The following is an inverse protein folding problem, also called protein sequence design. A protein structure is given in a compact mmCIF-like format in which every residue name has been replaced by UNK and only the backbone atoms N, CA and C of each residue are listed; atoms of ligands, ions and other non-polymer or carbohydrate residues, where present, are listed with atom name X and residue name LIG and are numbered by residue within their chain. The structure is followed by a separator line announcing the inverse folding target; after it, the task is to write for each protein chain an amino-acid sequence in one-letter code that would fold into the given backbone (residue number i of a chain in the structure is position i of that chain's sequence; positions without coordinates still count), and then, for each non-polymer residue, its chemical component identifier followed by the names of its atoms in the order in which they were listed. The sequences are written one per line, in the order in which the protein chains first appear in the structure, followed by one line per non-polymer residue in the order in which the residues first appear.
data_IF_780438324752
#
_entry.id   IF_780438324752
#
_cell.length_a   1.000
_cell.length_b   1.000
_cell.length_c   1.000
_cell.angle_alpha   90.00
_cell.angle_beta   90.00
_cell.angle_gamma   90.00
#
_symmetry.space_group_name_H-M   'P 1'
#
loop_
_entity.id
_entity.type
_entity.pdbx_description
1 polymer ?
#
# COMPACT_ATOMS: atom_id res chain seq x y z
N UNK A 1 -51.69 30.65 -38.79
CA UNK A 1 -51.60 31.64 -37.94
C UNK A 1 -51.50 30.60 -36.92
N UNK A 2 -50.11 31.53 -36.03
CA UNK A 2 -49.54 30.42 -35.09
C UNK A 2 -50.41 30.30 -33.78
N UNK A 3 -50.95 29.15 -33.17
CA UNK A 3 -51.38 28.57 -31.07
C UNK A 3 -50.05 28.45 -30.55
N UNK A 4 -49.71 29.39 -30.14
CA UNK A 4 -48.33 29.14 -28.96
C UNK A 4 -49.30 28.59 -27.85
N UNK A 5 -48.82 26.87 -27.52
CA UNK A 5 -49.33 26.30 -26.03
C UNK A 5 -48.40 26.86 -25.01
N UNK A 6 -48.15 27.24 -23.94
CA UNK A 6 -47.60 27.81 -22.98
C UNK A 6 -48.05 25.57 -22.15
N UNK A 7 -46.62 25.82 -21.92
CA UNK A 7 -46.26 24.36 -21.09
C UNK A 7 -45.64 24.93 -19.98
N UNK A 8 -45.98 24.87 -18.94
CA UNK A 8 -45.04 25.03 -17.75
C UNK A 8 -44.29 23.67 -17.52
N UNK A 9 -43.54 23.01 -17.35
CA UNK A 9 -43.02 21.87 -17.39
C UNK A 9 -41.80 22.32 -16.44
N UNK A 10 -41.66 22.24 -15.08
CA UNK A 10 -40.12 22.38 -14.24
C UNK A 10 -38.98 21.52 -14.47
N UNK A 11 -37.82 21.95 -15.20
CA UNK A 11 -36.81 21.39 -15.36
C UNK A 11 -35.54 22.05 -14.92
N UNK A 12 -35.82 22.30 -13.30
CA UNK A 12 -35.03 23.52 -12.29
C UNK A 12 -34.50 22.09 -11.60
N UNK A 13 -34.05 21.09 -11.95
CA UNK A 13 -32.71 20.41 -11.11
C UNK A 13 -32.22 18.91 -11.76
N UNK A 14 -31.24 19.44 -13.14
CA UNK A 14 -30.83 18.51 -13.53
C UNK A 14 -29.03 19.30 -14.31
N UNK A 15 -28.86 20.38 -13.99
CA UNK A 15 -27.71 20.86 -14.40
C UNK A 15 -26.67 21.52 -12.98
N UNK A 16 -26.35 20.71 -11.87
CA UNK A 16 -26.38 21.06 -11.05
C UNK A 16 -24.69 19.83 -10.51
N UNK A 17 -24.95 18.86 -10.78
CA UNK A 17 -24.52 17.54 -10.66
C UNK A 17 -22.77 17.65 -11.92
N UNK A 18 -23.19 18.65 -12.65
CA UNK A 18 -22.05 18.07 -14.06
C UNK A 18 -20.75 19.08 -13.81
N UNK A 19 -20.83 19.48 -12.86
CA UNK A 19 -19.85 21.16 -12.71
C UNK A 19 -18.64 20.65 -12.27
N UNK A 20 -17.81 19.65 -12.19
CA UNK A 20 -16.72 19.69 -11.52
C UNK A 20 -15.51 19.10 -12.41
N UNK A 21 -15.99 18.39 -13.47
CA UNK A 21 -14.93 17.88 -14.70
C UNK A 21 -14.32 18.28 -15.79
N UNK A 22 -13.84 19.36 -15.30
CA UNK A 22 -13.10 20.77 -16.38
C UNK A 22 -12.43 21.53 -15.74
N UNK A 23 -11.45 21.14 -15.32
CA UNK A 23 -10.03 21.33 -15.32
C UNK A 23 -8.85 20.74 -15.26
N UNK A 24 -7.88 20.66 -16.44
CA UNK A 24 -7.17 21.89 -16.77
C UNK A 24 -6.26 20.83 -18.29
N UNK A 25 -6.88 21.60 -19.54
CA UNK A 25 -5.62 21.62 -20.32
C UNK A 25 -5.09 22.63 -20.47
N UNK A 26 -3.70 22.36 -20.04
CA UNK A 26 -2.62 23.76 -20.32
C UNK A 26 -1.59 22.85 -20.96
N UNK A 27 -1.63 23.30 -22.15
CA UNK A 27 -0.12 23.24 -22.90
C UNK A 27 1.26 23.91 -22.25
N UNK A 28 1.77 23.38 -21.62
CA UNK A 28 3.18 24.17 -21.61
C UNK A 28 4.57 23.38 -22.14
N UNK A 29 4.56 23.72 -23.47
CA UNK A 29 5.75 23.67 -24.28
C UNK A 29 7.44 24.29 -23.26
N UNK A 30 7.72 23.23 -22.68
CA UNK A 30 9.34 23.82 -21.91
C UNK A 30 10.21 23.04 -21.33
N UNK A 31 11.07 22.70 -21.60
CA UNK A 31 12.78 22.19 -21.08
C UNK A 31 11.81 20.49 -20.67
N UNK A 32 12.99 19.59 -21.07
CA UNK A 32 13.12 18.27 -20.97
C UNK A 32 14.01 18.30 -19.82
N UNK A 33 13.80 18.92 -18.74
CA UNK A 33 14.65 18.28 -17.40
C UNK A 33 14.62 17.09 -17.27
N UNK A 34 15.52 15.89 -17.00
CA UNK A 34 15.82 15.00 -16.63
C UNK A 34 15.34 14.84 -15.24
N UNK A 35 13.95 14.14 -15.01
CA UNK A 35 12.79 14.00 -13.94
C UNK A 35 13.82 13.35 -12.54
N UNK A 36 14.58 14.15 -12.35
CA UNK A 36 15.57 14.54 -11.19
C UNK A 36 14.21 14.10 -9.94
N UNK A 37 13.84 12.95 -9.72
CA UNK A 37 12.47 13.13 -8.44
C UNK A 37 12.27 14.23 -7.76
N UNK A 38 10.93 14.98 -8.14
CA UNK A 38 10.53 15.49 -7.02
C UNK A 38 10.33 14.77 -5.87
N UNK A 39 10.69 15.51 -4.40
CA UNK A 39 10.57 14.75 -2.88
C UNK A 39 9.00 13.88 -3.06
N UNK A 40 9.21 12.71 -2.45
CA UNK A 40 8.18 12.05 -2.40
C UNK A 40 6.80 12.78 -1.90
N UNK A 41 5.97 11.71 -2.66
CA UNK A 41 4.38 13.21 -2.21
C UNK A 41 4.05 12.65 -0.85
N UNK A 42 3.86 13.52 0.33
CA UNK A 42 3.00 13.24 1.10
C UNK A 42 1.92 12.86 1.26
N UNK A 43 1.21 11.95 1.64
CA UNK A 43 -0.43 11.29 2.00
C UNK A 43 -0.47 10.55 3.36
N UNK A 44 -1.73 11.50 3.88
CA UNK A 44 -2.31 10.92 4.97
C UNK A 44 -3.27 10.08 5.11
N UNK A 45 -3.52 9.06 4.98
CA UNK A 45 -5.02 8.12 5.35
C UNK A 45 -5.12 7.62 6.63
N UNK A 46 -6.40 7.06 7.10
CA UNK A 46 -7.17 7.13 7.68
C UNK A 46 -8.38 6.09 7.58
N UNK A 47 -8.00 5.14 5.99
CA UNK A 47 -9.24 4.43 6.02
C UNK A 47 -8.88 3.57 4.93
N UNK A 48 -9.10 2.14 4.61
CA UNK A 48 -9.04 1.54 3.64
C UNK A 48 -8.64 1.83 2.09
N UNK A 49 -9.86 2.54 1.85
CA UNK A 49 -9.91 3.08 0.65
C UNK A 49 -8.36 3.73 0.02
N UNK A 50 -8.44 4.68 0.97
CA UNK A 50 -6.90 5.75 0.94
C UNK A 50 -5.70 4.89 1.02
N UNK A 51 -5.24 3.99 1.79
CA UNK A 51 -4.39 3.56 2.24
C UNK A 51 -4.40 2.57 1.05
N UNK A 52 -5.24 1.66 0.68
CA UNK A 52 -4.76 1.17 -0.47
C UNK A 52 -4.63 1.75 -2.31
N UNK A 53 -5.46 2.48 -2.26
CA UNK A 53 -5.34 3.33 -3.08
C UNK A 53 -3.74 4.33 -3.21
N UNK A 54 -3.39 4.68 -1.72
CA UNK A 54 -2.09 4.97 -1.83
C UNK A 54 -0.66 4.07 -2.16
N UNK A 55 -0.76 2.67 -1.68
CA UNK A 55 -0.39 1.89 -2.10
C UNK A 55 -0.30 1.64 -3.62
N UNK A 56 -1.24 1.33 -4.39
CA UNK A 56 -1.47 1.02 -5.57
C UNK A 56 -1.25 1.93 -6.44
N UNK A 57 -0.85 3.47 -6.22
CA UNK A 57 -0.34 4.25 -6.71
C UNK A 57 0.88 4.16 -7.60
N UNK A 58 0.92 4.47 -8.51
CA UNK A 58 2.05 4.35 -9.66
C UNK A 58 3.08 5.55 -9.41
N UNK A 59 2.82 6.26 -8.16
CA UNK A 59 3.12 7.80 -8.12
C UNK A 59 3.78 7.73 -6.69
N UNK A 60 5.47 7.68 -6.57
CA UNK A 60 6.30 7.19 -5.47
C UNK A 60 5.84 8.71 -4.24
N UNK A 61 5.54 7.76 -3.18
CA UNK A 61 4.75 8.55 -1.98
C UNK A 61 5.09 8.11 -0.51
N UNK A 62 5.26 8.96 0.80
CA UNK A 62 5.10 8.76 1.89
C UNK A 62 3.90 8.84 2.43
N UNK A 63 2.99 7.47 2.83
CA UNK A 63 2.04 7.70 3.26
C UNK A 63 1.92 7.24 4.66
N UNK A 64 1.41 8.56 5.49
CA UNK A 64 1.30 8.29 6.95
C UNK A 64 -0.34 7.72 7.51
N UNK A 65 0.11 5.94 7.93
CA UNK A 65 -1.42 5.96 8.63
C UNK A 65 -1.54 6.20 9.97
N UNK A 66 -2.27 6.95 10.14
CA UNK A 66 -2.97 7.31 12.02
C UNK A 66 -3.28 6.89 12.72
N UNK A 67 -4.64 5.80 12.31
CA UNK A 67 -5.75 4.89 12.70
C UNK A 67 -4.99 3.64 12.12
N UNK A 68 -5.71 2.60 12.95
CA UNK A 68 -5.30 1.06 13.03
C UNK A 68 -5.98 0.90 11.44
N UNK A 69 -5.72 0.02 10.41
CA UNK A 69 -6.81 0.03 8.92
C UNK A 69 -6.43 -1.51 8.63
N UNK A 70 -8.11 -2.37 8.37
CA UNK A 70 -7.81 -3.17 7.99
C UNK A 70 -7.98 -3.44 6.09
N UNK A 71 -7.30 -4.06 5.59
CA UNK A 71 -7.50 -4.45 4.40
C UNK A 71 -8.00 -5.55 4.02
N UNK A 72 -9.21 -6.01 3.64
CA UNK A 72 -9.64 -6.95 3.78
C UNK A 72 -10.30 -7.90 1.91
N UNK A 73 -9.23 -7.19 1.55
CA UNK A 73 -9.62 -7.34 -0.65
C UNK A 73 -9.72 -8.61 -0.78
N UNK A 74 -10.46 -9.23 -2.06
CA UNK A 74 -11.15 -10.41 -1.98
C UNK A 74 -9.51 -11.35 -2.38
N UNK A 75 -8.19 -9.88 -3.29
CA UNK A 75 -7.54 -10.97 -4.01
C UNK A 75 -6.39 -10.82 -3.33
N UNK A 76 -5.37 -9.36 -3.19
CA UNK A 76 -4.39 -8.79 -3.13
C UNK A 76 -4.03 -7.35 -3.25
N UNK A 77 -2.47 -6.81 -2.59
CA UNK A 77 -2.76 -5.45 -2.43
C UNK A 77 -1.44 -5.51 -3.58
N UNK A 78 -1.56 -5.02 -4.27
CA UNK A 78 -0.17 -4.23 -5.10
C UNK A 78 0.39 -3.28 -5.20
N UNK A 79 1.75 -3.53 -4.53
CA UNK A 79 2.29 -2.14 -4.55
C UNK A 79 2.76 -1.02 -6.06
N UNK A 80 2.12 -0.34 -6.03
CA UNK A 80 2.95 0.76 -7.64
C UNK A 80 4.10 1.46 -7.74
N UNK A 81 4.18 2.09 -6.69
CA UNK A 81 5.61 2.11 -7.17
C UNK A 81 6.21 2.75 -5.69
N UNK A 82 7.47 2.98 -5.84
CA UNK A 82 8.22 2.87 -4.24
C UNK A 82 7.51 4.05 -3.59
N UNK A 83 7.54 3.15 -2.37
CA UNK A 83 6.74 3.81 -1.41
C UNK A 83 7.22 3.72 0.32
N UNK A 84 6.90 5.09 0.92
CA UNK A 84 7.40 4.40 2.27
C UNK A 84 6.21 4.85 3.12
N UNK A 85 5.45 3.60 3.74
CA UNK A 85 4.11 3.53 4.50
C UNK A 85 5.05 3.78 6.15
N UNK A 86 4.89 4.59 6.64
CA UNK A 86 4.69 5.21 8.21
C UNK A 86 3.49 4.79 8.96
N UNK A 87 3.15 3.45 9.87
CA UNK A 87 2.25 3.52 11.26
C UNK A 87 2.48 4.11 12.20
N UNK A 88 1.86 4.81 12.48
CA UNK A 88 1.46 5.36 13.91
C UNK A 88 1.93 4.87 15.02
N UNK A 89 2.33 4.92 16.21
CA UNK A 89 2.60 4.76 17.25
C UNK A 89 1.17 3.48 17.95
N UNK A 90 1.46 2.51 18.46
CA UNK A 90 0.32 1.74 18.80
C UNK A 90 -0.85 1.40 17.93
N UNK A 91 -0.73 1.28 16.09
CA UNK A 91 -1.47 1.26 15.32
C UNK A 91 -1.14 0.37 14.58
N UNK A 92 -2.01 -0.45 14.13
CA UNK A 92 -2.05 -1.89 13.25
C UNK A 92 -2.18 -1.70 11.80
N UNK A 93 -1.96 -2.04 11.09
CA UNK A 93 -1.91 -2.45 9.82
C UNK A 93 -2.80 -4.03 9.89
N UNK A 94 -4.04 -4.48 9.44
CA UNK A 94 -4.21 -5.69 9.31
C UNK A 94 -4.46 -6.39 7.74
N UNK A 95 -3.68 -7.07 6.91
CA UNK A 95 -3.84 -7.44 6.01
C UNK A 95 -5.03 -9.11 6.15
N UNK A 96 -5.95 -8.73 5.39
CA UNK A 96 -6.63 -10.03 5.07
C UNK A 96 -7.03 -10.46 3.92
N UNK A 97 -6.48 -10.82 2.96
CA UNK A 97 -6.47 -11.29 1.49
C UNK A 97 -6.25 -12.38 1.57
N UNK A 98 -6.65 -13.01 0.10
CA UNK A 98 -6.06 -14.17 -0.20
C UNK A 98 -4.67 -14.66 -0.22
N UNK A 99 -3.58 -13.46 -0.98
CA UNK A 99 -2.50 -12.61 -1.16
C UNK A 99 -1.85 -11.59 -0.27
N UNK A 100 -0.96 -11.41 0.01
CA UNK A 100 -0.80 -10.29 1.24
C UNK A 100 -0.55 -9.32 0.49
N UNK A 101 0.57 -8.89 0.63
CA UNK A 101 1.80 -7.19 -0.16
C UNK A 101 2.24 -8.17 -1.50
N UNK A 102 1.82 -8.05 -2.60
CA UNK A 102 2.60 -7.83 -4.17
C UNK A 102 3.35 -7.09 -4.46
N UNK A 103 4.43 -7.16 -4.99
CA UNK A 103 5.10 -6.32 -5.98
C UNK A 103 4.67 -6.50 -7.41
N UNK A 104 4.91 -5.50 -8.28
CA UNK A 104 4.16 -5.50 -9.92
C UNK A 104 5.44 -6.50 -10.36
N UNK A 105 5.21 -7.44 -11.05
CA UNK A 105 6.40 -8.50 -11.43
C UNK A 105 7.31 -7.77 -12.32
N UNK A 106 8.18 -8.14 -12.45
CA UNK A 106 9.24 -8.07 -13.05
C UNK A 106 9.60 -6.36 -12.51
N UNK A 107 9.37 -5.79 -11.79
CA UNK A 107 9.45 -4.90 -11.33
C UNK A 107 10.58 -4.13 -10.11
N UNK A 108 11.55 -3.48 -9.90
CA UNK A 108 12.43 -3.35 -8.60
C UNK A 108 11.92 -2.39 -7.66
N UNK A 109 10.11 -2.36 -7.09
CA UNK A 109 10.00 -1.57 -6.95
C UNK A 109 10.20 -1.95 -4.77
N UNK A 110 10.30 -0.96 -4.69
CA UNK A 110 10.34 -0.78 -2.60
C UNK A 110 9.16 -0.15 -1.76
N UNK A 111 8.48 -1.29 -1.32
CA UNK A 111 8.44 -0.73 0.16
C UNK A 111 8.92 -0.66 1.90
N UNK A 112 8.97 0.73 2.11
CA UNK A 112 9.41 0.68 2.99
C UNK A 112 8.59 0.57 4.22
N UNK A 113 8.46 0.52 5.63
CA UNK A 113 7.16 -0.05 6.15
C UNK A 113 8.22 0.59 7.49
N UNK A 114 7.99 1.49 8.01
CA UNK A 114 8.41 2.28 9.24
C UNK A 114 7.03 2.73 10.22
N UNK A 115 7.46 1.98 11.66
CA UNK A 115 6.88 2.09 12.91
C UNK A 115 7.04 3.13 13.88
N UNK A 116 6.38 3.51 14.79
CA UNK A 116 6.28 3.53 15.81
C UNK A 116 6.54 2.66 16.89
N UNK A 117 6.61 2.70 17.97
CA UNK A 117 6.39 2.05 19.14
C UNK A 117 5.28 1.15 19.38
N UNK A 118 5.25 0.07 19.30
CA UNK A 118 4.10 -1.22 19.55
C UNK A 118 3.62 -1.07 18.11
N UNK A 119 3.62 -0.49 17.11
CA UNK A 119 3.29 -0.99 16.00
C UNK A 119 3.05 -1.92 15.29
N UNK A 120 2.50 -1.81 14.56
CA UNK A 120 2.03 -3.78 14.07
C UNK A 120 1.65 -3.54 12.59
N UNK A 121 2.13 -4.85 12.08
CA UNK A 121 2.08 -5.36 10.64
C UNK A 121 1.35 -6.79 10.32
N UNK A 122 -0.33 -6.82 10.36
CA UNK A 122 -0.50 -8.35 10.59
C UNK A 122 -1.09 -9.06 9.14
N UNK A 123 -0.60 -9.91 9.17
CA UNK A 123 -0.98 -10.37 7.35
C UNK A 123 -1.36 -11.99 7.98
N UNK A 124 -2.74 -12.38 7.46
CA UNK A 124 -3.63 -13.34 7.63
C UNK A 124 -3.74 -14.08 5.98
N UNK A 125 -3.60 -14.83 5.80
CA UNK A 125 -3.29 -14.97 4.52
C UNK A 125 -4.58 -16.23 4.38
N UNK A 126 -5.85 -15.58 3.86
CA UNK A 126 -6.72 -16.63 3.37
C UNK A 126 -6.62 -17.89 1.91
N UNK A 127 -5.79 -18.91 2.28
CA UNK A 127 -5.63 -20.09 2.26
C UNK A 127 -4.50 -20.26 1.68
N UNK A 128 -3.51 -19.69 2.30
CA UNK A 128 -2.33 -20.70 2.49
C UNK A 128 -1.34 -19.84 1.26
N UNK A 129 -1.39 -18.96 0.46
CA UNK A 129 -0.77 -17.91 -0.46
C UNK A 129 0.39 -17.58 -0.10
N UNK A 130 0.81 -16.29 -0.72
CA UNK A 130 2.09 -15.71 -0.36
C UNK A 130 1.21 -14.77 0.39
N UNK A 131 2.09 -14.35 1.84
CA UNK A 131 2.19 -12.99 2.64
C UNK A 131 2.41 -11.83 1.97
N UNK A 132 4.05 -12.40 1.86
CA UNK A 132 4.54 -11.25 0.59
C UNK A 132 5.15 -11.64 -0.57
N UNK A 133 5.52 -11.12 -1.28
CA UNK A 133 5.85 -11.54 -2.74
C UNK A 133 6.16 -10.67 -3.55
N UNK A 134 7.67 -10.54 -4.32
CA UNK A 134 8.72 -9.86 -5.21
C UNK A 134 9.25 -8.67 -4.82
N UNK A 135 9.87 -7.69 -5.18
CA UNK A 135 10.57 -6.44 -4.90
C UNK A 135 11.26 -6.45 -3.68
N UNK A 136 11.65 -5.20 -3.25
CA UNK A 136 12.17 -4.56 -2.15
C UNK A 136 11.58 -4.71 -0.91
N UNK A 137 11.45 -5.43 0.47
CA UNK A 137 10.74 -4.80 1.69
C UNK A 137 11.75 -4.51 3.06
N UNK A 138 11.77 -3.49 3.07
CA UNK A 138 12.44 -3.14 4.23
C UNK A 138 11.77 -2.55 5.35
N UNK A 139 11.77 -3.02 6.67
CA UNK A 139 11.35 -3.29 7.95
C UNK A 139 11.90 -2.33 8.38
N UNK A 140 11.52 -1.12 9.21
CA UNK A 140 12.04 -0.32 10.47
C UNK A 140 11.28 0.20 11.78
N UNK A 141 11.64 -0.32 12.84
CA UNK A 141 11.11 -0.14 14.00
C UNK A 141 9.33 -0.46 13.98
N UNK A 142 9.18 -1.59 13.08
CA UNK A 142 7.76 -2.62 13.04
C UNK A 142 7.73 -3.81 13.76
N UNK A 143 6.99 -4.71 14.29
CA UNK A 143 6.46 -5.36 14.25
C UNK A 143 5.73 -6.24 13.22
N UNK A 144 6.54 -7.08 12.89
CA UNK A 144 5.62 -7.84 11.39
C UNK A 144 4.91 -9.31 11.81
N UNK A 145 3.50 -9.77 12.17
CA UNK A 145 2.87 -10.90 12.57
C UNK A 145 2.77 -11.71 11.28
N UNK A 146 3.23 -12.53 10.63
CA UNK A 146 2.38 -13.40 9.37
C UNK A 146 2.20 -14.89 10.07
N UNK A 147 0.78 -14.76 10.28
CA UNK A 147 -0.03 -15.76 10.87
C UNK A 147 -0.67 -16.81 9.85
N UNK A 148 -0.10 -16.52 8.45
CA UNK A 148 -0.24 -17.51 7.20
C UNK A 148 -0.05 -16.96 6.38
N UNK A 149 0.89 -18.17 5.47
CA UNK A 149 1.55 -17.79 4.03
C UNK A 149 2.82 -17.40 4.19
N UNK A 150 3.94 -17.32 3.12
CA UNK A 150 5.33 -17.17 2.76
C UNK A 150 5.46 -16.21 2.74
N UNK A 151 6.52 -15.55 3.53
CA UNK A 151 7.10 -14.25 2.93
C UNK A 151 8.27 -14.60 1.77
N UNK A 152 8.59 -14.15 0.55
CA UNK A 152 8.71 -14.17 -0.70
C UNK A 152 9.27 -12.81 -1.37
N UNK A 153 9.85 -11.76 -0.87
CA UNK A 153 10.56 -10.53 -1.47
C UNK A 153 11.69 -10.92 -1.74
N UNK A 154 12.31 -10.34 -3.45
CA UNK A 154 13.61 -10.80 -3.99
C UNK A 154 14.45 -10.01 -2.62
N UNK A 155 14.70 -9.12 -2.02
CA UNK A 155 15.33 -8.09 -1.21
C UNK A 155 14.56 -7.90 0.38
N UNK A 156 14.54 -8.83 1.36
CA UNK A 156 14.50 -8.59 2.61
C UNK A 156 15.78 -7.84 3.14
N UNK A 157 15.10 -6.65 3.79
CA UNK A 157 15.49 -5.54 5.02
C UNK A 157 15.20 -5.76 5.94
N UNK A 158 15.70 -6.41 6.93
CA UNK A 158 14.52 -6.22 8.85
C UNK A 158 15.85 -5.47 9.22
N UNK A 159 15.43 -3.98 9.68
CA UNK A 159 16.23 -2.86 9.84
C UNK A 159 15.99 -3.03 11.64
N UNK A 160 16.52 -1.71 12.40
CA UNK A 160 16.87 -1.24 13.45
C UNK A 160 15.51 -1.48 14.28
N UNK A 161 15.34 -2.19 15.38
CA UNK A 161 13.71 -2.35 16.37
C UNK A 161 13.03 -3.02 14.98
N UNK A 162 12.87 -3.61 14.21
CA UNK A 162 12.32 -4.97 13.20
C UNK A 162 12.25 -5.85 13.76
N UNK A 163 10.73 -6.83 13.56
CA UNK A 163 10.81 -7.77 14.42
C UNK A 163 9.57 -8.47 13.62
N UNK A 164 10.23 -9.81 12.92
CA UNK A 164 9.26 -10.37 11.78
C UNK A 164 8.83 -11.89 12.92
N UNK A 165 7.37 -12.17 12.78
CA UNK A 165 7.36 -13.22 13.70
C UNK A 165 6.41 -14.24 12.30
N UNK A 166 7.02 -15.45 12.46
CA UNK A 166 6.50 -16.18 11.05
C UNK A 166 5.72 -17.25 11.59
N UNK A 167 4.38 -17.57 11.81
CA UNK A 167 3.88 -19.07 12.14
C UNK A 167 3.75 -19.80 10.82
N UNK A 168 4.96 -21.03 10.72
CA UNK A 168 5.32 -21.96 9.85
C UNK A 168 4.90 -22.93 10.12
N UNK A 169 3.71 -23.62 10.98
CA UNK A 169 3.43 -24.68 11.68
C UNK A 169 2.99 -25.70 10.65
N UNK A 170 2.44 -24.96 9.32
CA UNK A 170 2.33 -26.00 7.59
C UNK A 170 3.00 -25.32 6.11
N UNK A 171 4.27 -25.21 6.92
CA UNK A 171 4.76 -23.93 5.73
C UNK A 171 6.19 -24.88 5.46
N UNK A 172 6.73 -25.81 4.49
CA UNK A 172 8.00 -26.35 3.88
C UNK A 172 9.19 -25.32 3.99
N UNK A 173 9.18 -23.79 3.34
CA UNK A 173 9.43 -22.48 3.13
C UNK A 173 9.20 -21.25 3.24
N UNK A 174 8.58 -20.67 5.11
CA UNK A 174 8.11 -19.93 5.25
C UNK A 174 8.57 -18.59 4.82
N UNK A 175 10.18 -18.92 5.02
CA UNK A 175 10.77 -17.65 4.34
C UNK A 175 11.62 -18.17 2.96
N UNK A 176 11.43 -17.01 2.29
CA UNK A 176 12.00 -17.38 0.81
C UNK A 176 12.62 -15.47 0.44
N UNK A 177 14.05 -15.35 -0.35
CA UNK A 177 14.23 -14.16 0.10
C UNK A 177 15.22 -14.50 -0.77
N UNK A 178 16.09 -13.91 -2.23
CA UNK A 178 17.17 -13.94 -3.14
C UNK A 178 18.12 -13.09 -2.11
N UNK A 179 18.09 -12.21 -1.21
CA UNK A 179 18.72 -11.69 -0.25
C UNK A 179 18.02 -11.10 1.16
N UNK A 180 19.14 -11.09 1.76
CA UNK A 180 18.23 -10.62 3.34
C UNK A 180 19.05 -10.27 3.88
N UNK A 181 19.25 -9.28 4.26
CA UNK A 181 20.29 -8.34 5.17
C UNK A 181 19.24 -7.98 6.63
N UNK A 182 19.76 -8.59 7.82
CA UNK A 182 19.64 -8.00 9.09
C UNK A 182 20.59 -7.35 9.52
N UNK A 183 20.21 -6.08 10.06
CA UNK A 183 20.90 -4.78 10.83
C UNK A 183 20.65 -4.95 12.32
N UNK A 184 21.67 -4.37 12.74
CA UNK A 184 21.80 -4.66 14.64
C UNK A 184 20.36 -4.21 15.14
N UNK A 185 19.69 -4.91 15.72
CA UNK A 185 18.36 -4.65 16.18
C UNK A 185 17.07 -5.09 15.57
N UNK A 186 17.29 -6.07 14.35
CA UNK A 186 16.79 -6.60 13.29
C UNK A 186 16.52 -7.75 13.86
N UNK A 187 14.67 -8.38 13.83
CA UNK A 187 15.04 -10.06 14.35
C UNK A 187 13.75 -10.87 13.40
N UNK A 188 14.11 -11.79 13.41
CA UNK A 188 13.41 -12.90 12.57
C UNK A 188 13.07 -14.11 13.38
N UNK A 189 11.48 -14.51 13.87
CA UNK A 189 11.34 -15.75 14.80
C UNK A 189 10.74 -16.21 13.65
N UNK A 190 10.97 -17.56 13.19
CA UNK A 190 10.46 -18.95 12.82
C UNK A 190 9.51 -19.64 13.56
N UNK A 191 8.34 -19.24 13.58
CA UNK A 191 7.72 -20.34 14.94
C UNK A 191 7.27 -21.71 13.76
N UNK A 192 7.98 -23.01 14.08
CA UNK A 192 7.05 -24.07 13.42
C UNK A 192 6.61 -25.33 14.13
#
# INVERSE_FOLDING_TARGET
MNRFFTNKTKAASLLRGLLLLSIMMLTSVGTWAEDEGGPPTEVSVSDTTALKNALESTTASTISMKESITLAEEVKITVGADHTLSIAEGKTLTCTVQQGIAFKAGSNLTLTIQGGTGSKLEINVAGGGTAITGGTLTLENITVDITSGIINPFYLNVGSGATINVDAANQDTPLQSSQLTVNDGGTININT
#
